data_IF_667917463142
#
_entry.id   IF_667917463142
#
_cell.length_a   1.000
_cell.length_b   1.000
_cell.length_c   1.000
_cell.angle_alpha   90.00
_cell.angle_beta   90.00
_cell.angle_gamma   90.00
#
_symmetry.space_group_name_H-M   'P 1'
#
loop_
_entity.id
_entity.type
_entity.pdbx_description
1 polymer ?
#
# COMPACT_ATOMS: atom_id res chain seq x y z
N UNK A 1 11.66 -5.26 18.55
CA UNK A 1 10.38 -4.80 18.18
C UNK A 1 10.70 -3.53 17.71
N UNK A 2 10.72 -3.40 16.72
CA UNK A 2 11.31 -2.11 15.72
C UNK A 2 9.89 -1.34 15.55
N UNK A 3 8.60 -0.94 16.34
CA UNK A 3 7.63 -0.29 15.59
C UNK A 3 8.01 1.30 15.11
N UNK A 4 7.49 1.36 13.84
CA UNK A 4 7.37 2.88 13.58
C UNK A 4 6.06 3.02 13.37
N UNK A 5 5.65 4.21 13.99
CA UNK A 5 4.26 4.89 13.41
C UNK A 5 4.20 5.51 12.17
N UNK A 6 3.51 4.93 11.34
CA UNK A 6 3.43 5.28 10.02
C UNK A 6 2.31 6.35 9.94
N UNK A 7 0.81 6.07 10.71
CA UNK A 7 -0.02 7.90 10.92
C UNK A 7 0.08 7.77 12.46
N UNK A 8 0.50 9.09 12.27
CA UNK A 8 0.05 9.51 13.81
C UNK A 8 -1.72 9.65 14.51
N UNK A 9 -2.48 9.63 13.20
CA UNK A 9 -3.95 9.33 13.80
C UNK A 9 -4.65 8.87 12.37
N UNK A 10 -5.48 7.52 12.16
CA UNK A 10 -6.05 7.08 11.81
C UNK A 10 -7.58 6.62 12.30
N UNK A 11 -8.54 6.28 11.59
CA UNK A 11 -9.85 6.30 11.76
C UNK A 11 -10.47 4.96 10.86
N UNK A 12 -10.51 4.00 11.42
CA UNK A 12 -10.70 2.88 10.91
C UNK A 12 -12.43 2.31 11.00
N UNK A 13 -13.35 2.85 10.12
CA UNK A 13 -15.06 2.30 10.27
C UNK A 13 -15.01 0.66 9.46
N UNK A 14 -15.43 -0.11 9.67
CA UNK A 14 -15.99 -1.11 9.59
C UNK A 14 -16.91 -1.93 10.13
N UNK A 15 -18.14 -2.68 9.91
CA UNK A 15 -19.74 -2.92 10.44
C UNK A 15 -19.97 -1.76 11.33
N UNK A 16 -20.18 -1.85 12.60
CA UNK A 16 -20.61 -0.92 13.65
C UNK A 16 -19.63 -0.36 14.53
N UNK A 17 -18.45 -0.63 14.14
CA UNK A 17 -16.98 -0.09 14.80
C UNK A 17 -16.40 0.83 14.67
N UNK A 18 -16.01 1.42 15.24
CA UNK A 18 -15.22 2.64 15.05
C UNK A 18 -13.75 2.65 15.60
N UNK A 19 -12.71 2.04 14.82
CA UNK A 19 -11.43 2.28 15.69
C UNK A 19 -10.36 3.57 15.49
N UNK A 20 -10.17 4.59 16.44
CA UNK A 20 -9.24 5.60 16.19
C UNK A 20 -8.03 5.65 16.98
N UNK A 21 -6.83 5.95 16.22
CA UNK A 21 -5.47 5.54 17.43
C UNK A 21 -4.28 5.64 16.10
N UNK A 22 -3.29 5.87 16.72
CA UNK A 22 -2.22 5.76 16.28
C UNK A 22 -1.23 4.18 15.55
N UNK A 23 -1.52 4.55 14.40
CA UNK A 23 -1.03 3.00 13.14
C UNK A 23 0.03 2.87 13.43
N UNK A 24 0.84 2.05 14.08
CA UNK A 24 2.34 1.21 14.05
C UNK A 24 2.60 0.44 13.10
N UNK A 25 3.57 0.19 12.61
CA UNK A 25 4.13 -1.00 11.83
C UNK A 25 5.70 -1.61 12.19
N UNK A 26 6.14 -2.80 12.52
CA UNK A 26 6.99 -3.55 12.74
C UNK A 26 7.24 -4.69 11.31
N UNK A 27 7.79 -3.99 10.37
CA UNK A 27 8.66 -4.67 9.09
C UNK A 27 9.54 -6.07 9.21
N UNK A 28 10.23 -6.19 10.55
CA UNK A 28 10.69 -7.08 11.10
C UNK A 28 9.98 -7.98 11.75
N UNK A 29 8.72 -8.10 11.96
CA UNK A 29 7.53 -9.20 12.65
C UNK A 29 6.01 -8.81 11.78
N UNK A 30 6.22 -8.40 10.36
CA UNK A 30 5.26 -8.11 9.66
C UNK A 30 4.18 -8.16 10.43
N UNK A 31 3.84 -6.76 11.48
CA UNK A 31 2.79 -6.84 12.39
C UNK A 31 2.36 -5.28 12.24
N UNK A 32 1.30 -4.91 12.24
CA UNK A 32 0.60 -3.79 12.19
C UNK A 32 -0.17 -3.87 13.33
N UNK A 33 -0.11 -2.46 14.34
CA UNK A 33 -0.86 -2.38 15.22
C UNK A 33 -1.75 -0.97 15.34
N UNK A 34 -2.61 -0.73 16.00
CA UNK A 34 -3.37 0.50 16.19
C UNK A 34 -2.89 0.56 17.77
N UNK A 35 -2.67 1.55 18.27
CA UNK A 35 -2.18 2.23 19.39
C UNK A 35 -3.51 3.23 20.09
N UNK A 36 -4.04 3.20 20.97
CA UNK A 36 -4.84 3.73 21.15
C UNK A 36 -4.65 4.92 22.11
N UNK A 37 -4.99 6.24 22.99
CA UNK A 37 -4.48 7.12 23.30
C UNK A 37 -4.61 7.20 25.06
N UNK A 38 -5.28 5.68 25.66
CA UNK A 38 -5.26 4.92 26.71
C UNK A 38 -3.98 4.28 27.27
N UNK A 39 -3.47 4.30 26.23
CA UNK A 39 -2.25 2.94 26.45
C UNK A 39 -2.58 2.24 25.81
N UNK A 40 -3.63 1.60 25.35
CA UNK A 40 -4.33 0.25 25.12
C UNK A 40 -3.72 0.51 23.56
N UNK A 41 -3.06 -1.23 22.98
CA UNK A 41 -3.08 -1.44 21.52
C UNK A 41 -3.89 -2.68 20.83
N UNK A 42 -4.07 -2.98 20.04
CA UNK A 42 -4.76 -3.46 19.08
C UNK A 42 -4.08 -4.51 18.17
N UNK A 43 -3.79 -5.69 17.57
CA UNK A 43 -3.03 -6.09 16.69
C UNK A 43 -3.96 -6.36 15.55
N UNK A 44 -3.46 -5.66 14.65
CA UNK A 44 -4.58 -5.74 13.57
C UNK A 44 -3.90 -6.71 12.62
N UNK A 45 -2.68 -7.40 12.66
CA UNK A 45 -2.04 -8.70 11.80
C UNK A 45 -2.39 -9.84 12.27
N UNK A 46 -2.10 -10.81 11.54
CA UNK A 46 -1.92 -12.61 12.39
C UNK A 46 -0.45 -13.01 11.52
N UNK A 47 -0.14 -13.47 12.47
CA UNK A 47 0.87 -14.27 11.68
C UNK A 47 0.85 -16.05 11.56
N UNK A 48 0.98 -15.81 9.96
CA UNK A 48 0.87 -17.27 9.42
C UNK A 48 1.74 -17.87 9.28
N UNK A 49 3.49 -17.91 9.60
CA UNK A 49 4.77 -19.13 9.55
C UNK A 49 4.01 -20.43 9.73
N UNK A 50 3.01 -20.72 10.78
CA UNK A 50 2.80 -21.92 11.62
C UNK A 50 1.86 -22.86 10.86
N UNK A 51 1.69 -21.61 9.47
CA UNK A 51 0.84 -22.24 8.34
C UNK A 51 1.24 -22.57 6.94
N UNK A 52 2.18 -22.17 7.00
CA UNK A 52 3.73 -22.36 5.84
C UNK A 52 3.45 -20.74 5.26
N UNK A 53 3.05 -19.74 5.36
CA UNK A 53 2.94 -18.05 4.61
C UNK A 53 3.92 -17.80 5.31
N UNK A 54 4.55 -16.63 4.56
CA UNK A 54 5.22 -15.11 4.80
C UNK A 54 4.76 -14.25 4.09
N UNK A 55 4.96 -13.16 4.82
CA UNK A 55 4.86 -11.99 4.05
C UNK A 55 6.18 -11.60 3.71
N UNK A 56 6.16 -10.99 2.67
CA UNK A 56 7.37 -10.17 2.47
C UNK A 56 7.70 -8.67 2.88
N UNK A 57 9.11 -7.82 3.26
CA UNK A 57 9.00 -6.59 3.69
C UNK A 57 8.36 -5.67 3.21
N UNK A 58 7.31 -4.93 4.22
CA UNK A 58 6.08 -4.18 3.99
C UNK A 58 5.15 -4.57 3.88
N UNK A 59 4.93 -5.76 3.89
CA UNK A 59 3.69 -6.86 3.84
C UNK A 59 3.03 -7.73 5.06
N UNK A 60 1.69 -7.24 5.46
CA UNK A 60 1.37 -8.08 6.69
C UNK A 60 0.36 -9.10 6.00
N UNK A 61 -0.05 -9.64 7.01
CA UNK A 61 -1.22 -10.80 6.95
C UNK A 61 -2.92 -9.99 7.85
N UNK A 62 -3.85 -9.92 7.06
CA UNK A 62 -5.07 -9.30 7.94
C UNK A 62 -5.47 -10.34 8.16
N UNK A 63 -6.30 -10.72 9.10
CA UNK A 63 -7.63 -11.94 8.83
C UNK A 63 -9.07 -10.96 8.88
N UNK A 64 -10.23 -11.22 7.76
CA UNK A 64 -11.39 -11.07 8.26
C UNK A 64 -11.69 -12.14 9.53
N UNK A 65 -12.26 -11.05 10.89
CA UNK A 65 -12.60 -11.98 12.05
C UNK A 65 -14.52 -12.09 11.76
N UNK A 66 -14.80 -12.20 12.91
CA UNK A 66 -15.97 -11.58 12.62
C UNK A 66 -16.35 -10.99 14.04
N UNK A 67 -15.09 -10.74 14.52
CA UNK A 67 -15.59 -9.16 15.20
C UNK A 67 -14.72 -8.04 14.78
N UNK A 68 -14.12 -8.45 13.76
CA UNK A 68 -13.53 -7.18 12.75
C UNK A 68 -13.96 -7.07 11.17
N UNK A 69 -15.11 -7.85 11.32
CA UNK A 69 -15.82 -8.11 10.23
C UNK A 69 -15.16 -7.09 8.72
N UNK A 70 -14.90 -6.78 7.80
CA UNK A 70 -14.18 -5.80 6.81
C UNK A 70 -13.14 -4.95 7.08
N UNK A 71 -12.41 -5.67 8.40
CA UNK A 71 -10.97 -5.13 8.89
C UNK A 71 -10.59 -4.84 7.55
N UNK A 72 -10.29 -5.97 6.60
CA UNK A 72 -9.16 -5.27 5.44
C UNK A 72 -9.76 -4.39 4.32
N UNK A 73 -11.26 -4.42 4.27
CA UNK A 73 -11.62 -3.30 3.28
C UNK A 73 -11.59 -1.88 4.24
N UNK A 74 -11.60 -1.95 4.74
CA UNK A 74 -11.30 -0.71 5.96
C UNK A 74 -9.62 0.00 6.09
N UNK A 75 -8.75 -0.74 6.38
CA UNK A 75 -7.74 -0.29 5.92
C UNK A 75 -7.13 -0.26 4.22
N UNK A 76 -7.87 -0.49 3.44
CA UNK A 76 -7.85 -0.17 1.93
C UNK A 76 -8.61 1.37 1.67
N UNK A 77 -9.68 1.81 2.25
CA UNK A 77 -10.20 2.62 2.51
C UNK A 77 -9.74 3.72 2.93
N UNK A 78 -9.31 3.47 4.22
CA UNK A 78 -8.05 4.58 4.95
C UNK A 78 -6.76 4.73 4.53
N UNK A 79 -6.56 4.46 2.96
CA UNK A 79 -5.12 4.40 2.48
C UNK A 79 -4.30 3.93 3.53
N UNK A 80 -4.11 3.22 4.03
CA UNK A 80 -3.43 2.48 4.99
C UNK A 80 -2.39 0.91 4.55
N UNK A 81 -3.62 0.37 3.28
CA UNK A 81 -2.79 -0.66 2.87
C UNK A 81 -3.24 -0.75 1.30
N UNK A 82 -2.53 -1.93 0.65
CA UNK A 82 -3.18 -2.54 -0.56
C UNK A 82 -3.71 -3.82 -0.48
N UNK A 83 -4.63 -4.18 -1.05
CA UNK A 83 -4.46 -5.31 -0.89
C UNK A 83 -4.37 -6.40 -2.27
N UNK A 84 -2.89 -7.20 -1.52
CA UNK A 84 -2.45 -7.75 -2.37
C UNK A 84 -3.11 -9.15 -3.45
N UNK A 85 -3.10 -9.92 -2.23
CA UNK A 85 -4.19 -11.46 -2.38
C UNK A 85 -4.61 -12.33 -1.31
N UNK A 86 -5.48 -12.95 -1.60
CA UNK A 86 -7.16 -13.39 -1.03
C UNK A 86 -6.17 -15.06 -0.50
N UNK A 87 -5.92 -15.38 0.50
CA UNK A 87 -5.60 -16.58 1.02
C UNK A 87 -7.00 -17.04 1.90
N UNK A 88 -7.68 -18.61 1.57
CA UNK A 88 -8.31 -19.09 1.80
C UNK A 88 -7.37 -20.43 2.49
N UNK A 89 -7.48 -20.03 4.00
CA UNK A 89 -7.12 -20.71 4.84
C UNK A 89 -7.95 -22.35 5.56
N UNK A 90 -7.09 -23.32 4.95
CA UNK A 90 -7.91 -24.27 5.52
C UNK A 90 -7.73 -25.03 7.02
N UNK A 91 -8.39 -25.48 7.26
CA UNK A 91 -9.70 -26.32 7.05
C UNK A 91 -11.16 -25.80 6.78
N UNK A 92 -11.35 -24.70 7.86
CA UNK A 92 -12.28 -23.91 7.86
C UNK A 92 -12.80 -22.69 7.10
N UNK A 93 -11.46 -22.74 5.86
CA UNK A 93 -11.85 -21.70 4.90
C UNK A 93 -11.83 -20.38 5.25
N UNK A 94 -11.18 -19.92 6.28
CA UNK A 94 -10.84 -18.54 6.73
C UNK A 94 -10.45 -17.86 5.72
N UNK A 95 -10.86 -16.46 5.62
CA UNK A 95 -10.28 -15.72 4.42
C UNK A 95 -9.61 -14.68 5.07
N UNK A 96 -8.08 -14.59 4.46
CA UNK A 96 -6.83 -13.43 4.90
C UNK A 96 -6.50 -12.63 3.97
N UNK A 97 -6.32 -11.43 3.85
CA UNK A 97 -5.88 -10.68 3.23
C UNK A 97 -4.63 -10.61 2.59
N UNK A 98 -3.89 -11.30 1.69
CA UNK A 98 -2.06 -10.22 2.19
C UNK A 98 -2.02 -8.84 1.76
N UNK A 99 -1.50 -7.93 2.32
CA UNK A 99 -2.04 -6.60 2.58
C UNK A 99 -0.42 -5.76 2.06
N UNK A 100 -0.33 -4.98 1.22
CA UNK A 100 1.03 -4.16 1.48
C UNK A 100 0.88 -2.92 2.13
N UNK A 101 1.70 -2.45 3.15
CA UNK A 101 1.07 -1.39 3.64
C UNK A 101 1.78 -0.17 3.38
N UNK A 102 1.15 1.14 3.30
CA UNK A 102 1.85 2.36 2.67
C UNK A 102 2.11 3.07 3.90
N UNK A 103 3.46 3.09 3.94
CA UNK A 103 4.35 4.24 4.99
C UNK A 103 4.09 5.44 4.64
N UNK A 104 3.77 6.03 3.88
CA UNK A 104 3.78 7.52 3.63
C UNK A 104 2.41 7.37 3.04
N UNK A 105 1.40 7.99 3.69
CA UNK A 105 -0.22 8.95 3.12
C UNK A 105 0.74 9.59 1.84
N UNK A 106 0.33 8.65 0.70
CA UNK A 106 0.19 9.38 -0.90
C UNK A 106 -1.46 9.80 -0.49
N UNK A 107 -1.84 11.19 -0.08
CA UNK A 107 -3.34 11.54 -0.10
C UNK A 107 -4.00 10.65 -1.41
N UNK A 108 -5.19 10.09 -0.64
CA UNK A 108 -5.79 9.26 -1.73
C UNK A 108 -7.06 10.72 -2.17
N UNK A 109 -6.76 11.04 -2.96
CA UNK A 109 -7.88 11.90 -3.42
C UNK A 109 -9.06 11.33 -4.65
N UNK A 110 -9.93 10.59 -3.67
CA UNK A 110 -11.07 9.93 -4.38
C UNK A 110 -11.44 11.48 -5.22
N UNK A 111 -11.64 11.08 -6.46
CA UNK A 111 -12.48 12.15 -7.69
C UNK A 111 -13.83 12.19 -7.36
N UNK A 112 -14.31 13.05 -6.88
CA UNK A 112 -15.30 13.83 -6.80
C UNK A 112 -16.03 14.24 -8.32
N UNK A 113 -17.30 14.41 -8.41
CA UNK A 113 -17.14 14.35 -10.05
C UNK A 113 -16.94 15.64 -10.90
N UNK A 114 -16.64 16.91 -9.85
CA UNK A 114 -15.59 17.98 -10.40
C UNK A 114 -14.18 17.69 -10.61
N UNK A 115 -13.15 16.57 -10.44
CA UNK A 115 -12.13 16.17 -10.98
C UNK A 115 -12.17 15.60 -12.43
N UNK A 116 -12.98 15.47 -13.32
CA UNK A 116 -12.54 15.11 -14.61
C UNK A 116 -12.04 16.27 -15.56
N UNK A 117 -12.23 17.12 -15.49
CA UNK A 117 -12.15 18.42 -15.54
C UNK A 117 -10.60 18.87 -15.49
N UNK A 118 -9.62 18.16 -14.34
CA UNK A 118 -8.43 18.39 -13.57
C UNK A 118 -7.44 16.87 -14.54
N UNK A 119 -8.05 16.12 -14.49
CA UNK A 119 -7.22 14.61 -14.93
C UNK A 119 -6.57 14.74 -16.82
N UNK A 120 -7.72 15.52 -16.93
CA UNK A 120 -7.72 15.98 -19.07
C UNK A 120 -6.28 16.80 -19.09
N UNK A 121 -5.31 17.98 -17.72
CA UNK A 121 -4.64 18.49 -17.75
C UNK A 121 -3.25 17.69 -17.44
N UNK A 122 -3.24 16.84 -16.43
CA UNK A 122 -2.34 16.25 -16.00
C UNK A 122 -1.74 15.02 -16.50
N UNK A 123 -2.59 14.23 -17.68
CA UNK A 123 -1.77 12.80 -18.60
C UNK A 123 -1.03 13.56 -19.70
N UNK A 124 -1.18 14.83 -19.93
CA UNK A 124 -0.04 15.48 -20.71
C UNK A 124 1.46 15.40 -20.38
N UNK A 125 1.29 16.20 -18.84
CA UNK A 125 2.44 16.09 -18.56
C UNK A 125 3.43 15.24 -17.86
N UNK A 126 2.19 13.93 -17.39
CA UNK A 126 3.24 12.58 -16.92
C UNK A 126 3.67 12.40 -17.86
N UNK A 127 3.14 11.84 -18.96
CA UNK A 127 3.40 11.51 -20.20
C UNK A 127 4.93 11.57 -20.51
N UNK A 128 4.91 13.47 -20.81
CA UNK A 128 6.19 14.06 -21.17
C UNK A 128 7.26 14.47 -20.11
N UNK A 129 6.83 13.99 -18.43
CA UNK A 129 8.37 13.44 -17.53
C UNK A 129 8.35 11.77 -17.33
N UNK A 130 7.84 11.10 -17.88
CA UNK A 130 8.61 9.84 -18.41
C UNK A 130 8.85 9.65 -19.30
N UNK A 131 8.84 10.42 -20.79
CA UNK A 131 9.62 10.35 -21.94
C UNK A 131 11.07 11.01 -21.89
N UNK A 132 10.82 12.52 -20.99
CA UNK A 132 12.25 12.31 -20.19
C UNK A 132 12.94 11.88 -19.43
N UNK A 133 12.45 11.10 -18.25
CA UNK A 133 13.21 10.28 -17.41
C UNK A 133 13.73 8.94 -18.74
N UNK A 134 13.08 8.59 -19.36
CA UNK A 134 13.46 6.99 -19.98
C UNK A 134 14.55 7.81 -21.05
N UNK A 135 14.31 8.86 -21.46
CA UNK A 135 15.06 9.37 -22.53
C UNK A 135 16.78 9.82 -21.68
N UNK A 136 16.64 10.29 -20.26
CA UNK A 136 17.78 10.41 -19.18
C UNK A 136 18.64 9.02 -18.95
N UNK A 137 17.84 7.83 -18.81
CA UNK A 137 17.94 6.47 -18.53
C UNK A 137 18.98 5.90 -19.81
N UNK A 138 18.53 5.98 -20.91
CA UNK A 138 19.30 5.68 -22.40
C UNK A 138 20.08 6.36 -22.56
N UNK A 139 20.29 7.62 -22.06
CA UNK A 139 21.51 8.03 -22.19
C UNK A 139 22.92 8.04 -21.24
N UNK A 140 22.38 7.96 -19.89
CA UNK A 140 23.02 7.42 -18.96
C UNK A 140 23.51 5.75 -19.44
N UNK A 141 22.68 4.75 -19.78
CA UNK A 141 23.22 3.47 -20.18
C UNK A 141 24.29 3.53 -21.67
N UNK A 142 24.10 4.08 -22.35
CA UNK A 142 25.22 4.85 -23.37
C UNK A 142 26.39 5.47 -22.92
N UNK A 143 26.49 6.02 -22.09
CA UNK A 143 27.59 6.71 -21.50
C UNK A 143 28.40 6.55 -20.51
N UNK A 144 29.60 7.03 -19.96
CA UNK A 144 30.77 6.58 -18.72
C UNK A 144 29.79 6.46 -17.41
N UNK A 145 28.24 6.40 -17.48
CA UNK A 145 27.58 6.40 -16.02
C UNK A 145 27.96 5.55 -15.20
N UNK A 146 27.96 5.48 -14.42
CA UNK A 146 28.23 3.85 -13.42
C UNK A 146 26.64 3.27 -13.45
N UNK A 147 26.77 2.03 -13.03
CA UNK A 147 25.32 0.59 -13.19
C UNK A 147 24.48 1.27 -12.00
N UNK A 148 25.36 1.95 -10.60
CA UNK A 148 24.16 2.39 -9.78
C UNK A 148 23.88 3.82 -9.53
N UNK A 149 23.80 4.47 -10.87
CA UNK A 149 23.25 6.16 -11.52
C UNK A 149 21.50 4.96 -12.82
N UNK A 150 22.75 4.27 -13.41
CA UNK A 150 21.61 3.49 -14.53
C UNK A 150 20.28 3.07 -14.06
N UNK A 151 20.71 2.46 -12.64
CA UNK A 151 19.69 1.44 -11.74
C UNK A 151 18.05 2.44 -11.30
N UNK A 152 18.97 3.64 -10.47
CA UNK A 152 17.86 4.48 -10.00
C UNK A 152 17.27 5.15 -11.19
N UNK A 153 17.80 5.43 -12.37
CA UNK A 153 16.75 5.95 -13.66
C UNK A 153 15.74 4.50 -13.84
N UNK A 154 16.16 3.79 -13.70
CA UNK A 154 15.11 2.55 -14.25
C UNK A 154 14.05 2.23 -13.14
N UNK A 155 14.31 2.27 -11.90
CA UNK A 155 13.31 2.52 -10.71
C UNK A 155 12.42 3.10 -10.41
N UNK A 156 13.08 4.77 -11.07
CA UNK A 156 11.96 5.97 -11.05
C UNK A 156 10.95 5.54 -12.40
N UNK A 157 11.33 5.16 -13.92
CA UNK A 157 10.63 4.77 -14.50
C UNK A 157 9.68 3.77 -14.59
N UNK A 158 10.11 2.72 -14.15
CA UNK A 158 9.14 1.63 -13.05
C UNK A 158 8.13 2.46 -12.20
N UNK A 159 8.28 3.49 -11.34
CA UNK A 159 7.42 4.20 -10.10
C UNK A 159 6.61 4.94 -11.25
N UNK A 160 7.00 5.40 -12.37
CA UNK A 160 6.15 6.22 -13.03
C UNK A 160 5.35 5.71 -14.13
N UNK A 161 5.45 4.68 -14.46
CA UNK A 161 4.53 3.76 -15.00
C UNK A 161 3.51 2.41 -14.62
N UNK A 162 4.07 2.53 -13.07
CA UNK A 162 2.64 2.01 -12.22
C UNK A 162 2.08 2.98 -12.23
N UNK A 163 2.15 4.11 -11.55
CA UNK A 163 1.35 5.33 -11.52
C UNK A 163 0.31 5.53 -12.66
N UNK A 164 0.53 5.08 -13.86
CA UNK A 164 0.02 4.98 -14.97
C UNK A 164 -0.56 4.01 -15.60
N UNK A 165 -0.48 3.19 -14.80
CA UNK A 165 -1.16 1.60 -14.82
C UNK A 165 -2.32 1.58 -13.99
N UNK A 166 -2.18 2.54 -12.88
CA UNK A 166 -3.39 2.54 -11.84
C UNK A 166 -4.56 3.30 -12.38
N UNK A 167 -4.80 4.28 -13.53
CA UNK A 167 -5.34 4.28 -14.39
C UNK A 167 -5.88 3.58 -15.23
N UNK A 168 -5.38 2.89 -15.99
CA UNK A 168 -5.56 1.42 -16.89
C UNK A 168 -6.28 0.51 -16.22
N UNK A 169 -7.86 0.45 -15.96
CA UNK A 169 -8.84 -0.32 -15.55
C UNK A 169 -8.64 -0.67 -17.14
N UNK A 170 -8.27 -1.95 -17.83
CA UNK A 170 -8.39 -2.45 -18.93
C UNK A 170 -10.82 -2.76 -19.20
N UNK A 171 -11.18 -1.65 -19.79
CA UNK A 171 -11.92 -2.26 -20.75
C UNK A 171 -11.64 -3.10 -21.58
N UNK A 172 -13.26 -4.01 -21.89
CA UNK A 172 -12.83 -5.00 -22.83
C UNK A 172 -12.52 -4.39 -24.40
#
# INVERSE_FOLDING_TARGET
MNWKTIRDHVALSFDEIELTGQLQHDPTQHALVLAFDDGDSEVLSIDLLSSGYVAFPGEVFVRDYSEHFELPAALVEAGVCEAVEEIQLRPHGSRVQRMRVIERATPLVFPTAESHSQQAVLLPVTEQRIAEAHGAAVDAAHGDSNDEEIERLWELVEVLLGALQIEGEARP
#
